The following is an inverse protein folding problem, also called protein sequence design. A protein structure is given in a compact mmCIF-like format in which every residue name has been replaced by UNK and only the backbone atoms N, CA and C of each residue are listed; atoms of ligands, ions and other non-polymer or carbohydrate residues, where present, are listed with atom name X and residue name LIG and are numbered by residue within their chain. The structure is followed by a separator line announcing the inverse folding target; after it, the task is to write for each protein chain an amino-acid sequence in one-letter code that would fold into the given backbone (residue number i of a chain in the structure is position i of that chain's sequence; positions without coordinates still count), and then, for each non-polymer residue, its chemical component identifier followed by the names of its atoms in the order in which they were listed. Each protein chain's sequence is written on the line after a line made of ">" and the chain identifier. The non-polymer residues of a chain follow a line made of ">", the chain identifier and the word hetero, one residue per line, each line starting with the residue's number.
data_IF_386147403871
#
_entry.id   IF_386147403871
#
_cell.length_a   1.000
_cell.length_b   1.000
_cell.length_c   1.000
_cell.angle_alpha   90.00
_cell.angle_beta   90.00
_cell.angle_gamma   90.00
#
_symmetry.space_group_name_H-M   'P 1'
#
loop_
_entity.id
_entity.type
_entity.pdbx_description
1 polymer ?
#
# COMPACT_ATOMS: atom_id res chain seq x y z
N UNK A 1 -17.04 11.60 -4.21
CA UNK A 1 -16.07 11.60 -5.63
C UNK A 1 -15.20 10.53 -6.42
N UNK A 2 -15.27 10.27 -7.42
CA UNK A 2 -14.92 9.55 -8.51
C UNK A 2 -13.44 10.03 -9.01
N UNK A 3 -12.23 9.27 -8.68
CA UNK A 3 -11.21 9.25 -9.49
C UNK A 3 -11.05 8.67 -10.84
N UNK A 4 -10.97 9.64 -11.86
CA UNK A 4 -10.53 8.82 -13.01
C UNK A 4 -9.23 8.92 -13.30
N UNK A 5 -8.71 7.94 -13.83
CA UNK A 5 -7.13 7.98 -14.19
C UNK A 5 -6.95 7.42 -15.52
N UNK A 6 -6.10 8.01 -16.46
CA UNK A 6 -5.36 7.54 -17.76
C UNK A 6 -4.29 6.46 -17.66
N UNK A 7 -4.61 5.66 -18.02
CA UNK A 7 -3.82 4.38 -17.78
C UNK A 7 -3.01 4.13 -19.37
N UNK A 8 -1.51 3.95 -19.50
CA UNK A 8 -1.25 3.81 -20.95
C UNK A 8 -0.42 2.22 -20.22
N UNK A 9 -0.52 1.28 -20.81
CA UNK A 9 0.24 0.01 -20.90
C UNK A 9 1.54 0.64 -21.32
N UNK A 10 2.67 0.06 -20.91
CA UNK A 10 3.99 0.31 -21.14
C UNK A 10 4.60 -1.09 -21.77
N UNK A 11 4.49 -2.06 -20.89
CA UNK A 11 5.21 -3.54 -21.19
C UNK A 11 4.59 -4.71 -20.17
N UNK A 12 4.63 -5.92 -20.46
CA UNK A 12 3.85 -7.30 -19.62
C UNK A 12 5.20 -8.24 -19.38
N UNK A 13 5.18 -7.95 -18.45
CA UNK A 13 6.74 -8.74 -17.96
C UNK A 13 6.24 -10.23 -17.47
N UNK A 14 6.38 -10.84 -17.99
CA UNK A 14 5.99 -12.79 -17.77
C UNK A 14 6.23 -13.17 -16.37
N UNK A 15 5.81 -13.94 -16.15
CA UNK A 15 5.62 -14.90 -14.79
C UNK A 15 7.44 -15.49 -14.88
N UNK A 16 7.86 -15.28 -14.21
CA UNK A 16 9.03 -15.70 -13.57
C UNK A 16 9.22 -16.50 -12.67
N UNK A 17 10.04 -17.79 -12.92
CA UNK A 17 10.11 -19.16 -11.74
C UNK A 17 11.19 -19.27 -11.09
N UNK A 18 10.85 -18.32 -9.79
CA UNK A 18 12.02 -18.92 -8.96
C UNK A 18 12.78 -20.86 -8.49
N UNK A 19 13.39 -21.02 -9.00
CA UNK A 19 14.28 -22.17 -8.93
C UNK A 19 13.10 -23.16 -8.79
N UNK A 20 13.75 -24.24 -9.50
CA UNK A 20 12.52 -25.82 -9.43
C UNK A 20 12.02 -26.63 -8.22
N UNK A 21 11.46 -25.79 -7.15
CA UNK A 21 11.51 -26.53 -5.96
C UNK A 21 10.21 -25.93 -5.17
N UNK A 22 9.94 -24.52 -5.98
CA UNK A 22 8.49 -24.06 -4.76
C UNK A 22 7.54 -23.90 -5.87
N UNK A 23 6.09 -24.27 -5.77
CA UNK A 23 5.37 -24.45 -6.53
C UNK A 23 4.36 -22.94 -6.51
N UNK A 24 5.43 -22.13 -5.92
CA UNK A 24 4.72 -20.76 -5.87
C UNK A 24 5.57 -19.83 -6.52
N UNK A 25 5.04 -18.81 -7.98
CA UNK A 25 5.43 -18.20 -8.72
C UNK A 25 6.84 -17.25 -8.04
N UNK A 26 7.80 -17.00 -8.21
CA UNK A 26 8.44 -15.75 -7.64
C UNK A 26 8.12 -14.56 -7.83
N UNK A 27 7.39 -14.44 -9.51
CA UNK A 27 6.86 -13.27 -9.57
C UNK A 27 5.92 -13.30 -10.78
N UNK A 28 4.61 -13.41 -10.06
CA UNK A 28 3.50 -13.50 -11.35
C UNK A 28 3.79 -12.36 -11.99
N UNK A 29 2.52 -12.67 -13.03
CA UNK A 29 3.10 -11.76 -14.62
C UNK A 29 2.50 -10.52 -14.01
N UNK A 30 3.17 -9.50 -14.63
CA UNK A 30 2.95 -7.49 -14.07
C UNK A 30 2.91 -7.33 -15.26
N UNK A 31 1.53 -6.69 -15.75
CA UNK A 31 1.34 -5.56 -16.54
C UNK A 31 1.65 -3.71 -15.63
N UNK A 32 2.39 -3.68 -16.56
CA UNK A 32 3.48 -2.21 -15.98
C UNK A 32 3.07 -1.33 -17.06
N UNK A 33 2.44 -0.25 -16.29
CA UNK A 33 1.54 1.10 -16.93
C UNK A 33 2.04 2.37 -16.53
N UNK A 34 2.40 3.22 -17.34
CA UNK A 34 2.01 4.75 -16.68
C UNK A 34 0.78 5.11 -16.60
N UNK A 35 0.46 5.31 -15.60
CA UNK A 35 -0.91 6.15 -14.81
C UNK A 35 -0.50 7.27 -14.89
N UNK A 36 -1.80 8.10 -15.12
CA UNK A 36 -1.72 9.89 -15.16
C UNK A 36 -3.09 10.20 -14.98
N UNK A 37 -3.27 11.31 -13.26
CA UNK A 37 -4.28 12.01 -13.23
C UNK A 37 -4.01 13.22 -12.79
N UNK A 38 -4.71 14.11 -13.81
CA UNK A 38 -5.13 15.46 -13.89
C UNK A 38 -3.49 16.60 -15.33
N UNK A 39 -2.75 15.18 -15.45
CA UNK A 39 -1.44 15.40 -16.43
C UNK A 39 -0.64 15.07 -15.28
N UNK A 40 -0.27 14.45 -14.57
CA UNK A 40 -0.31 14.55 -13.63
C UNK A 40 0.50 12.56 -13.22
N UNK A 41 1.56 12.04 -13.66
CA UNK A 41 2.12 10.83 -13.59
C UNK A 41 2.74 10.47 -12.41
N UNK A 42 1.59 9.57 -11.86
CA UNK A 42 1.76 8.62 -10.98
C UNK A 42 3.27 8.29 -10.31
N UNK A 43 3.67 7.81 -11.24
CA UNK A 43 5.08 7.39 -10.72
C UNK A 43 6.07 7.99 -10.33
N UNK A 44 6.43 9.17 -11.53
CA UNK A 44 7.44 10.70 -11.10
C UNK A 44 6.87 11.10 -10.05
N UNK A 45 5.41 11.32 -9.53
CA UNK A 45 5.39 11.74 -8.66
C UNK A 45 5.65 11.38 -7.17
N UNK A 46 5.27 9.85 -7.43
CA UNK A 46 5.96 8.85 -5.96
C UNK A 46 7.68 8.47 -6.21
N UNK A 47 8.20 8.84 -6.85
CA UNK A 47 9.77 8.81 -6.78
C UNK A 47 10.74 9.94 -7.03
N UNK A 48 10.02 11.69 -6.98
CA UNK A 48 10.41 12.73 -6.80
C UNK A 48 10.26 12.80 -5.20
N UNK A 49 9.32 12.29 -4.49
CA UNK A 49 8.83 11.87 -2.74
C UNK A 49 10.31 11.11 -2.59
N UNK A 50 10.48 10.09 -2.95
CA UNK A 50 11.57 9.09 -2.77
C UNK A 50 10.99 8.31 -1.92
N UNK A 51 9.73 7.85 -2.47
CA UNK A 51 8.66 6.79 -2.19
C UNK A 51 8.86 5.54 -2.98
N UNK A 52 9.94 5.47 -4.13
CA UNK A 52 9.59 4.30 -5.25
C UNK A 52 11.51 4.56 -5.75
N UNK A 53 11.53 3.52 -6.21
CA UNK A 53 12.92 3.87 -6.69
C UNK A 53 12.68 3.52 -8.35
N UNK A 54 13.73 4.15 -9.35
CA UNK A 54 13.62 3.62 -10.50
C UNK A 54 14.66 2.29 -10.99
N UNK A 55 13.86 1.82 -11.65
CA UNK A 55 14.50 0.26 -12.38
C UNK A 55 15.58 0.61 -13.28
N UNK A 56 17.08 0.31 -13.02
CA UNK A 56 17.72 0.46 -13.77
C UNK A 56 17.75 -0.66 -14.99
N UNK A 57 17.54 -0.60 -16.40
CA UNK A 57 17.62 -1.19 -17.13
C UNK A 57 18.90 -1.38 -17.72
N UNK A 58 19.79 -2.65 -18.53
CA UNK A 58 20.54 -2.70 -19.21
C UNK A 58 20.17 -2.16 -20.36
N UNK A 59 21.69 -1.67 -21.80
CA UNK A 59 20.84 -1.01 -22.87
C UNK A 59 20.26 -1.44 -24.05
N UNK A 60 20.25 -3.16 -23.16
CA UNK A 60 19.96 -3.70 -24.30
C UNK A 60 18.18 -4.44 -23.97
N UNK A 61 17.65 -3.52 -23.15
CA UNK A 61 16.57 -4.21 -22.26
C UNK A 61 15.69 -3.11 -22.83
N UNK A 62 14.69 -3.62 -23.84
CA UNK A 62 13.31 -2.57 -24.55
C UNK A 62 12.24 -2.94 -23.69
N UNK A 63 12.03 -3.12 -22.56
CA UNK A 63 10.92 -3.35 -21.62
C UNK A 63 10.78 -2.40 -20.69
N UNK A 64 10.74 -0.83 -21.02
CA UNK A 64 11.17 0.19 -20.44
C UNK A 64 9.87 0.64 -20.56
N UNK A 65 9.20 1.96 -19.73
CA UNK A 65 8.22 3.04 -19.55
C UNK A 65 8.62 3.93 -20.77
N UNK A 66 7.59 4.48 -21.13
CA UNK A 66 7.99 5.51 -22.41
C UNK A 66 8.36 6.88 -21.93
N UNK A 67 8.41 6.96 -20.25
CA UNK A 67 8.43 8.52 -19.48
C UNK A 67 9.74 7.79 -18.64
N UNK A 68 10.78 6.72 -19.20
CA UNK A 68 11.73 6.60 -18.02
C UNK A 68 12.89 7.83 -18.16
N UNK A 69 12.75 8.90 -18.90
CA UNK A 69 13.95 9.76 -18.55
C UNK A 69 13.53 10.87 -17.38
N UNK A 70 12.26 10.68 -17.81
CA UNK A 70 11.24 12.18 -16.67
C UNK A 70 11.57 11.45 -15.44
N UNK A 71 11.25 9.56 -14.90
CA UNK A 71 11.53 9.22 -14.00
C UNK A 71 13.19 9.11 -13.12
N UNK A 72 13.75 9.32 -14.03
CA UNK A 72 15.19 8.93 -13.60
C UNK A 72 15.95 10.52 -13.44
N UNK A 73 15.35 11.81 -13.79
CA UNK A 73 15.24 12.85 -13.18
C UNK A 73 14.46 13.03 -11.98
N UNK A 74 13.02 12.61 -11.45
CA UNK A 74 12.68 12.45 -10.57
C UNK A 74 13.52 11.91 -9.22
N UNK A 75 13.97 10.76 -9.94
CA UNK A 75 15.20 9.99 -8.81
C UNK A 75 16.29 10.84 -8.81
N UNK A 76 17.06 11.46 -9.25
CA UNK A 76 17.89 12.87 -9.37
C UNK A 76 17.18 13.45 -7.93
N UNK A 77 16.48 14.16 -8.58
CA UNK A 77 15.79 15.27 -7.65
C UNK A 77 15.42 14.64 -6.24
N UNK A 78 15.20 13.46 -5.94
CA UNK A 78 14.54 12.66 -4.68
C UNK A 78 16.31 12.36 -3.90
N UNK A 79 17.25 12.09 -4.55
CA UNK A 79 18.17 12.02 -4.22
C UNK A 79 18.80 13.22 -3.50
N UNK A 80 19.52 14.20 -4.30
CA UNK A 80 19.32 15.44 -4.15
C UNK A 80 18.91 16.68 -2.53
N UNK A 81 17.68 15.93 -2.71
CA UNK A 81 17.01 16.91 -1.76
C UNK A 81 16.58 16.18 -0.53
N UNK A 82 17.13 14.33 -0.24
CA UNK A 82 17.19 13.27 0.64
C UNK A 82 16.14 13.35 0.73
N UNK A 83 15.17 12.67 -0.01
CA UNK A 83 13.63 12.83 0.49
C UNK A 83 13.43 11.27 0.14
N UNK A 84 12.42 10.68 1.52
CA UNK A 84 12.19 9.59 1.47
C UNK A 84 12.89 8.13 1.66
N UNK A 85 13.59 7.38 0.60
CA UNK A 85 13.96 6.46 0.95
C UNK A 85 15.61 7.22 0.99
N UNK A 86 16.01 8.29 0.10
CA UNK A 86 17.38 8.65 0.18
C UNK A 86 17.71 9.80 1.36
N UNK A 87 16.83 9.88 2.66
CA UNK A 87 17.16 10.44 3.83
C UNK A 87 18.06 9.54 4.66
N UNK A 88 18.69 10.61 5.25
CA UNK A 88 19.23 9.86 6.23
C UNK A 88 19.14 9.61 7.55
N UNK A 89 17.40 10.37 7.37
CA UNK A 89 16.82 10.43 8.80
C UNK A 89 16.64 9.17 9.29
N UNK A 90 16.33 9.06 10.85
CA UNK A 90 15.62 6.83 11.34
C UNK A 90 14.42 7.15 10.48
N UNK A 91 14.26 6.01 10.24
CA UNK A 91 12.94 5.55 9.27
C UNK A 91 12.00 5.37 10.39
N UNK A 92 10.64 6.47 9.57
CA UNK A 92 9.72 6.06 10.81
C UNK A 92 9.43 4.90 10.76
N UNK A 93 9.53 4.52 12.32
CA UNK A 93 9.22 3.26 13.13
C UNK A 93 7.61 3.37 12.97
N UNK A 94 7.05 3.04 12.46
CA UNK A 94 5.30 2.43 11.96
C UNK A 94 4.64 1.45 13.44
N UNK A 95 4.51 1.76 14.35
CA UNK A 95 4.16 0.50 15.40
C UNK A 95 2.38 0.63 15.42
N UNK A 96 2.03 0.16 14.66
CA UNK A 96 0.23 -0.48 14.19
C UNK A 96 -0.50 -1.85 15.47
N UNK A 97 -1.08 -1.62 15.91
CA UNK A 97 -1.97 -2.60 16.83
C UNK A 97 -2.74 -3.04 15.96
N UNK A 98 -2.56 -4.80 15.92
CA UNK A 98 -3.46 -5.63 15.29
C UNK A 98 -4.68 -6.23 16.52
N UNK A 99 -5.82 -5.32 16.41
CA UNK A 99 -6.64 -6.05 17.54
C UNK A 99 -8.04 -6.62 17.00
N UNK A 100 -7.77 -6.32 15.47
CA UNK A 100 -8.73 -6.89 14.47
C UNK A 100 -8.79 -8.19 14.67
N UNK A 101 -9.72 -9.42 15.38
CA UNK A 101 -9.87 -10.46 15.55
C UNK A 101 -9.86 -11.23 14.58
N UNK A 102 -8.92 -11.23 13.55
CA UNK A 102 -9.15 -11.93 12.15
C UNK A 102 -7.48 -12.59 11.72
N UNK A 103 -7.51 -13.43 12.24
CA UNK A 103 -6.35 -14.37 12.26
C UNK A 103 -7.21 -15.32 11.52
N UNK A 104 -6.71 -15.68 10.82
CA UNK A 104 -8.00 -16.10 9.49
C UNK A 104 -9.05 -18.06 10.24
N UNK A 105 -7.82 -18.28 11.13
CA UNK A 105 -8.55 -19.72 11.45
C UNK A 105 -9.35 -20.04 12.79
N UNK A 106 -9.36 -18.82 13.51
CA UNK A 106 -10.27 -19.26 14.98
C UNK A 106 -10.27 -17.34 15.39
N UNK A 107 -11.33 -16.68 15.72
CA UNK A 107 -11.44 -15.69 16.57
C UNK A 107 -10.55 -16.27 17.91
N UNK A 108 -9.60 -15.58 18.51
CA UNK A 108 -9.11 -16.48 19.00
C UNK A 108 -9.06 -15.55 20.81
N UNK A 109 -9.58 -16.46 21.71
CA UNK A 109 -10.23 -15.73 23.23
C UNK A 109 -9.74 -14.39 23.10
N UNK A 110 -8.15 -14.37 23.38
CA UNK A 110 -7.18 -13.47 23.74
C UNK A 110 -7.88 -12.14 22.63
N UNK A 111 -8.69 -11.86 21.38
CA UNK A 111 -8.55 -11.18 21.09
C UNK A 111 -10.07 -10.46 21.42
N UNK A 112 -10.91 -10.87 21.84
CA UNK A 112 -12.03 -10.64 22.34
C UNK A 112 -11.81 -10.36 23.80
N UNK A 113 -11.14 -10.50 24.77
CA UNK A 113 -10.69 -9.06 25.33
C UNK A 113 -10.13 -8.34 25.38
N UNK A 114 -9.56 -8.00 24.20
CA UNK A 114 -8.62 -6.60 23.90
C UNK A 114 -10.07 -5.83 23.41
N UNK A 115 -10.75 -6.54 22.52
CA UNK A 115 -11.68 -5.27 22.40
C UNK A 115 -12.71 -5.26 23.02
N UNK A 116 -12.97 -5.73 23.98
CA UNK A 116 -13.78 -5.51 25.51
C UNK A 116 -13.11 -4.30 25.96
N UNK A 117 -11.34 -4.31 26.01
CA UNK A 117 -10.94 -3.24 26.80
C UNK A 117 -11.45 -2.16 25.90
N UNK A 118 -11.16 -1.98 24.68
CA UNK A 118 -10.89 -0.61 23.72
C UNK A 118 -12.59 0.12 23.48
N UNK A 119 -13.76 -1.25 23.82
CA UNK A 119 -14.67 -0.93 23.70
C UNK A 119 -15.19 0.66 23.87
N UNK A 120 -15.01 0.42 25.61
CA UNK A 120 -15.50 2.00 25.86
C UNK A 120 -14.80 3.35 25.74
N UNK A 121 -13.49 2.90 25.14
CA UNK A 121 -12.93 4.11 24.29
C UNK A 121 -13.82 4.38 23.33
N UNK A 122 -14.10 3.81 22.38
CA UNK A 122 -14.67 4.24 21.17
C UNK A 122 -15.97 4.59 21.13
N UNK A 123 -16.84 4.09 22.47
CA UNK A 123 -18.04 4.43 22.48
C UNK A 123 -17.88 5.68 22.97
N UNK A 124 -17.08 6.19 23.94
CA UNK A 124 -16.97 7.33 24.03
C UNK A 124 -16.26 8.89 23.51
N UNK A 125 -15.36 7.83 22.57
CA UNK A 125 -14.92 8.80 21.52
C UNK A 125 -16.92 9.41 20.45
N UNK A 126 -16.86 8.83 20.36
CA UNK A 126 -17.79 9.26 19.52
C UNK A 126 -17.85 8.45 18.13
N UNK A 127 -17.74 9.43 17.33
CA UNK A 127 -17.58 9.63 16.15
C UNK A 127 -15.63 9.92 15.97
N UNK A 128 -15.09 8.45 15.24
CA UNK A 128 -13.74 7.71 15.22
C UNK A 128 -13.85 8.19 13.83
N UNK A 129 -11.96 9.12 12.97
CA UNK A 129 -11.79 9.02 11.63
C UNK A 129 -11.28 7.65 11.50
N UNK A 130 -11.53 6.85 10.47
CA UNK A 130 -10.85 5.52 9.89
C UNK A 130 -10.62 5.09 8.74
N UNK A 131 -9.91 4.29 8.19
CA UNK A 131 -9.47 4.13 6.58
C UNK A 131 -9.96 2.80 6.34
N UNK A 132 -10.95 2.89 5.32
CA UNK A 132 -11.49 0.95 5.34
C UNK A 132 -9.43 0.47 4.80
N UNK A 133 -9.44 -0.35 5.37
CA UNK A 133 -8.12 -1.76 4.56
C UNK A 133 -9.06 -2.62 4.32
N UNK A 134 -9.78 -3.66 4.56
CA UNK A 134 -10.12 -4.22 3.87
C UNK A 134 -11.34 -4.71 4.05
N UNK A 135 -12.22 -4.97 2.92
CA UNK A 135 -13.99 -5.25 3.08
C UNK A 135 -14.33 -7.46 3.15
N UNK A 136 -14.72 -7.81 4.27
CA UNK A 136 -14.85 -9.11 4.28
C UNK A 136 -16.24 -9.14 3.66
N UNK A 137 -17.13 -8.59 4.03
CA UNK A 137 -18.65 -8.40 3.39
C UNK A 137 -19.62 -7.16 3.43
N UNK A 138 -20.51 -7.58 2.65
CA UNK A 138 -21.10 -6.01 2.71
C UNK A 138 -21.29 -5.49 4.33
N UNK A 139 -21.17 -5.79 5.52
CA UNK A 139 -21.17 -5.54 6.92
C UNK A 139 -20.70 -5.41 7.71
N UNK A 140 -19.24 -6.65 7.10
CA UNK A 140 -18.11 -6.38 8.03
C UNK A 140 -16.37 -6.08 7.14
N UNK A 141 -16.16 -4.99 7.53
CA UNK A 141 -14.99 -4.31 7.44
C UNK A 141 -13.53 -4.07 7.74
N UNK A 142 -12.53 -4.15 8.04
CA UNK A 142 -11.28 -3.91 8.49
C UNK A 142 -10.90 -2.36 8.34
N UNK A 143 -10.90 -1.66 9.44
CA UNK A 143 -10.53 -0.33 9.87
C UNK A 143 -9.20 -0.42 10.28
N UNK A 144 -8.45 0.83 9.54
CA UNK A 144 -6.99 1.24 10.52
C UNK A 144 -7.55 3.23 10.92
N UNK A 145 -7.40 3.13 12.55
CA UNK A 145 -7.96 3.98 12.73
C UNK A 145 -6.01 4.94 12.99
N UNK A 146 -6.32 6.16 12.84
CA UNK A 146 -4.50 6.54 12.73
C UNK A 146 -4.67 7.76 14.00
N UNK A 147 -5.88 8.02 14.50
CA UNK A 147 -5.44 8.47 15.79
C UNK A 147 -5.14 7.54 17.43
N UNK A 148 -5.67 6.29 17.05
CA UNK A 148 -5.61 5.53 17.48
C UNK A 148 -4.09 3.94 17.67
N UNK A 149 -3.47 4.96 16.35
CA UNK A 149 -2.94 3.67 15.61
C UNK A 149 -2.87 2.24 15.43
N UNK A 150 -4.93 1.81 15.42
CA UNK A 150 -4.63 0.23 15.70
C UNK A 150 -5.66 0.06 14.43
N UNK A 151 -5.91 -1.30 14.47
CA UNK A 151 -6.56 -1.83 12.93
C UNK A 151 -7.64 -2.77 13.91
N UNK A 152 -8.81 -1.99 13.71
CA UNK A 152 -10.01 -3.46 14.23
C UNK A 152 -11.35 -3.83 13.12
N UNK A 153 -11.81 -4.62 13.57
CA UNK A 153 -13.01 -5.20 12.71
C UNK A 153 -14.14 -4.61 13.24
N UNK A 154 -14.89 -4.12 12.15
CA UNK A 154 -16.09 -3.33 11.95
C UNK A 154 -17.45 -4.10 11.57
N UNK A 155 -18.16 -4.07 12.42
CA UNK A 155 -19.55 -4.51 11.87
C UNK A 155 -20.33 -3.78 11.82
N UNK A 156 -21.35 -3.46 10.49
CA UNK A 156 -22.12 -2.55 10.36
C UNK A 156 -23.65 -2.87 11.81
N UNK A 157 -24.19 -1.81 12.27
CA UNK A 157 -25.15 -2.69 13.29
C UNK A 157 -26.30 -2.04 12.06
N UNK A 158 -27.32 -2.80 12.24
CA UNK A 158 -28.50 -2.73 11.49
C UNK A 158 -29.57 -1.68 12.29
N UNK A 159 -30.34 -1.83 11.37
CA UNK A 159 -31.42 -0.78 12.19
C UNK A 159 -32.44 -1.68 12.57
#
# INVERSE_FOLDING_TARGET
>A
MAFQVNVTVDYIRAATSSSETSTIPAFAERTCATVTIGGINIAEALVSKGFATVIRYRQDDDQRSSHYDELLAAEARAIKNGKGLHSKKEVPIHRVADISGVRWISVSVWETQKAKQFLPFLQRAGRSEAVVEYVFSGSRLKLYMPKETCLITFLLAGK
#
